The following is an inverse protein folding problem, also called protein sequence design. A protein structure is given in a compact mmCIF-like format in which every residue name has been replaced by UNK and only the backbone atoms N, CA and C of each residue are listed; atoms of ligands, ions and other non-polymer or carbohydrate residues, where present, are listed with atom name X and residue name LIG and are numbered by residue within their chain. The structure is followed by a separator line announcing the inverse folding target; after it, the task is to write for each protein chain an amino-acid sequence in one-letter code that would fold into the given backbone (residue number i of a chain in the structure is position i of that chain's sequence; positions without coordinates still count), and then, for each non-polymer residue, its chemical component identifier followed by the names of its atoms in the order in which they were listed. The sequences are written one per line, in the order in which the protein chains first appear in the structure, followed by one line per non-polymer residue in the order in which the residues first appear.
data_IF_766869533659
#
_entry.id   IF_766869533659
#
_cell.length_a   1.000
_cell.length_b   1.000
_cell.length_c   1.000
_cell.angle_alpha   90.00
_cell.angle_beta   90.00
_cell.angle_gamma   90.00
#
_symmetry.space_group_name_H-M   'P 1'
#
loop_
_entity.id
_entity.type
_entity.pdbx_description
1 polymer ?
#
# COMPACT_ATOMS: atom_id res chain seq x y z
N UNK A 1 -1.96 16.65 10.25
CA UNK A 1 -1.33 15.26 9.28
C UNK A 1 -2.50 14.53 9.27
N UNK A 2 -2.80 14.34 7.76
CA UNK A 2 -3.84 13.26 7.61
C UNK A 2 -3.42 12.12 7.24
N UNK A 3 -4.14 10.47 7.70
CA UNK A 3 -3.84 9.61 6.89
C UNK A 3 -4.46 8.40 6.37
N UNK A 4 -5.05 8.21 4.95
CA UNK A 4 -6.30 7.44 4.56
C UNK A 4 -5.75 6.25 4.24
N UNK A 5 -6.86 4.94 4.09
CA UNK A 5 -6.26 4.01 3.56
C UNK A 5 -7.11 3.81 2.33
N UNK A 6 -6.65 4.08 0.96
CA UNK A 6 -7.82 4.21 0.05
C UNK A 6 -7.59 2.71 -0.74
N UNK A 7 -8.74 2.34 -1.14
CA UNK A 7 -9.27 1.43 -2.21
C UNK A 7 -9.53 1.64 -3.67
N UNK A 8 -9.22 1.32 -4.36
CA UNK A 8 -9.43 2.01 -5.87
C UNK A 8 -9.17 0.61 -6.80
N UNK A 9 -10.81 0.75 -7.98
CA UNK A 9 -10.88 -0.31 -8.65
C UNK A 9 -9.16 -0.83 -9.04
N UNK A 10 -8.90 -2.08 -10.00
CA UNK A 10 -8.33 -2.25 -10.41
C UNK A 10 -8.13 -1.77 -11.80
N UNK A 11 -6.93 -1.67 -12.51
CA UNK A 11 -6.69 -1.36 -13.83
C UNK A 11 -7.11 -1.99 -14.62
N UNK A 12 -7.89 -2.00 -15.88
CA UNK A 12 -8.45 -3.30 -16.62
C UNK A 12 -9.06 -4.80 -16.32
N UNK A 13 -9.06 -4.53 -15.06
CA UNK A 13 -9.78 -6.24 -14.48
C UNK A 13 -11.06 -5.45 -13.37
N UNK A 14 -12.26 -6.12 -14.53
CA UNK A 14 -13.61 -6.21 -14.03
C UNK A 14 -13.88 -6.03 -12.60
N UNK A 15 -13.32 -7.16 -11.35
CA UNK A 15 -12.88 -7.39 -10.35
C UNK A 15 -11.98 -7.71 -9.44
N UNK A 16 -12.53 -6.51 -8.02
CA UNK A 16 -11.14 -6.45 -7.27
C UNK A 16 -10.53 -5.31 -7.18
N UNK A 17 -10.23 -4.37 -6.00
CA UNK A 17 -9.56 -3.26 -5.70
C UNK A 17 -8.06 -3.43 -5.41
N UNK A 18 -7.26 -2.39 -5.74
CA UNK A 18 -6.20 -2.23 -5.17
C UNK A 18 -6.02 -1.19 -4.12
N UNK A 19 -5.40 -1.60 -2.54
CA UNK A 19 -5.60 -0.86 -1.80
C UNK A 19 -3.99 -0.59 -1.69
N UNK A 20 -4.36 1.33 -0.74
CA UNK A 20 -3.09 1.54 -0.57
C UNK A 20 -3.33 2.96 0.22
N UNK A 21 -1.87 3.89 0.51
CA UNK A 21 -1.86 4.64 1.75
C UNK A 21 -1.72 6.47 1.25
N UNK A 22 -2.09 6.47 1.92
CA UNK A 22 -1.72 7.81 1.13
C UNK A 22 -2.10 8.99 2.83
N UNK A 23 -0.82 9.78 2.65
CA UNK A 23 -0.07 11.03 3.74
C UNK A 23 -0.51 12.05 3.64
N UNK A 24 -0.91 12.61 4.37
CA UNK A 24 -1.05 14.66 4.03
C UNK A 24 -0.33 14.90 4.93
N UNK A 25 0.79 15.59 4.15
CA UNK A 25 2.01 15.81 5.04
C UNK A 25 1.79 17.58 5.60
N UNK A 26 0.74 18.34 4.91
CA UNK A 26 0.86 19.97 5.45
C UNK A 26 0.54 20.10 3.86
N UNK A 27 1.25 21.65 3.83
CA UNK A 27 1.01 22.56 2.80
C UNK A 27 2.34 22.95 1.82
N UNK A 28 3.23 22.62 1.92
CA UNK A 28 4.56 22.50 1.72
C UNK A 28 5.38 21.41 1.47
N UNK A 29 6.24 20.96 0.53
CA UNK A 29 6.50 20.13 0.26
C UNK A 29 7.61 19.00 1.44
N UNK A 30 7.90 17.83 1.44
CA UNK A 30 8.52 17.68 2.57
C UNK A 30 9.53 16.43 2.09
N UNK A 31 10.39 16.40 2.38
CA UNK A 31 11.52 14.78 2.07
C UNK A 31 11.30 13.86 3.55
N UNK A 32 11.25 12.54 2.76
CA UNK A 32 11.03 11.74 3.65
C UNK A 32 12.49 10.76 3.15
N UNK A 33 13.38 10.38 4.11
CA UNK A 33 14.25 9.17 3.70
C UNK A 33 13.60 8.17 4.78
N UNK A 34 13.89 7.08 4.12
CA UNK A 34 13.94 5.25 4.75
C UNK A 34 15.29 5.11 4.95
N UNK A 35 15.31 4.93 5.91
CA UNK A 35 16.94 5.01 6.66
C UNK A 35 17.49 3.50 6.33
N UNK A 36 16.52 2.75 6.21
CA UNK A 36 17.17 0.98 6.00
C UNK A 36 17.35 0.85 4.67
N UNK A 37 16.62 0.97 3.92
CA UNK A 37 16.49 0.84 2.36
C UNK A 37 16.61 1.67 1.97
N UNK A 38 17.14 2.97 2.14
CA UNK A 38 17.89 4.18 1.53
C UNK A 38 17.23 4.58 0.42
N UNK A 39 16.14 4.84 0.64
CA UNK A 39 15.29 5.50 -0.26
C UNK A 39 14.95 6.37 0.36
N UNK A 40 14.67 8.00 -0.62
CA UNK A 40 14.30 8.88 -0.79
C UNK A 40 12.84 9.05 -1.65
N UNK A 41 11.84 9.80 -0.28
CA UNK A 41 10.61 10.00 -0.98
C UNK A 41 10.30 11.21 -0.75
N UNK A 42 9.62 12.31 -1.70
CA UNK A 42 9.59 13.68 -1.39
C UNK A 42 7.91 13.55 -2.18
N UNK A 43 6.84 14.34 -0.91
CA UNK A 43 5.98 15.07 -1.40
C UNK A 43 5.92 15.56 -2.48
N UNK A 44 4.17 15.05 -3.20
CA UNK A 44 3.78 15.88 -4.30
C UNK A 44 2.37 16.40 -3.54
N UNK A 45 2.03 17.59 -4.61
CA UNK A 45 0.71 18.17 -4.57
C UNK A 45 -0.24 17.04 -4.96
N UNK A 46 -1.56 17.15 -3.86
CA UNK A 46 -2.74 16.19 -3.89
C UNK A 46 -3.74 16.90 -4.25
N UNK A 47 -3.88 18.52 -4.34
CA UNK A 47 -4.66 19.24 -4.49
C UNK A 47 -4.96 19.50 -3.10
N UNK A 48 -5.39 18.72 -2.28
CA UNK A 48 -6.27 19.09 -0.95
C UNK A 48 -4.33 19.55 -0.13
N UNK A 49 -3.49 19.08 -0.53
CA UNK A 49 -2.29 19.40 0.08
C UNK A 49 -1.11 18.51 -0.47
N UNK A 50 0.21 19.10 0.09
CA UNK A 50 1.31 18.25 -0.16
C UNK A 50 1.44 16.74 0.92
N UNK A 51 1.63 15.42 0.23
CA UNK A 51 1.18 14.23 0.29
C UNK A 51 2.05 13.10 0.09
N UNK A 52 1.83 11.84 0.50
CA UNK A 52 2.67 10.75 -0.18
C UNK A 52 1.74 9.89 0.06
N UNK A 53 1.80 9.07 -1.45
CA UNK A 53 1.01 8.09 -2.29
C UNK A 53 2.17 6.34 -1.84
N UNK A 54 1.19 5.96 -1.37
CA UNK A 54 2.32 4.51 -1.03
C UNK A 54 1.39 3.03 -1.24
N UNK A 55 2.24 2.15 -1.79
CA UNK A 55 0.90 1.25 -2.48
C UNK A 55 2.27 -0.09 -2.69
N UNK A 56 1.93 -1.29 -2.83
CA UNK A 56 2.71 -2.50 -3.34
C UNK A 56 1.95 -3.52 -4.52
N UNK A 57 2.66 -3.76 -5.70
CA UNK A 57 2.73 -3.35 -6.62
C UNK A 57 2.89 -5.11 -7.25
N UNK A 58 2.32 -5.52 -8.13
CA UNK A 58 2.56 -6.67 -9.10
C UNK A 58 3.67 -6.39 -9.65
N UNK A 59 4.79 -6.54 -9.30
CA UNK A 59 6.21 -6.16 -10.41
C UNK A 59 6.87 -7.54 -10.85
N UNK A 60 7.03 -7.57 -12.21
CA UNK A 60 7.98 -9.08 -13.31
C UNK A 60 9.29 -9.29 -12.00
N UNK A 61 10.13 -10.39 -11.95
CA UNK A 61 11.01 -10.59 -11.44
C UNK A 61 12.16 -9.88 -13.44
N UNK A 62 12.82 -8.50 -12.61
CA UNK A 62 13.57 -8.80 -13.95
C UNK A 62 14.92 -9.10 -13.55
N UNK A 63 15.98 -10.12 -14.19
CA UNK A 63 17.25 -10.61 -14.77
C UNK A 63 16.87 -11.71 -13.45
N UNK A 64 16.12 -12.48 -13.57
CA UNK A 64 16.60 -14.24 -12.86
C UNK A 64 17.09 -14.99 -13.64
N UNK A 65 18.26 -15.50 -13.81
CA UNK A 65 18.57 -16.72 -14.86
C UNK A 65 17.82 -18.42 -14.72
N UNK A 66 16.57 -17.90 -13.69
CA UNK A 66 15.73 -19.28 -13.66
C UNK A 66 14.09 -17.94 -13.76
N UNK A 67 13.04 -18.51 -14.51
CA UNK A 67 11.98 -17.87 -14.60
C UNK A 67 11.34 -18.16 -12.72
N UNK A 68 10.95 -17.21 -12.00
CA UNK A 68 10.33 -17.32 -10.74
C UNK A 68 8.55 -17.31 -11.74
N UNK A 69 8.42 -18.67 -10.53
CA UNK A 69 6.84 -19.00 -10.78
C UNK A 69 5.83 -17.69 -10.75
N UNK A 70 6.14 -16.87 -9.61
CA UNK A 70 5.52 -15.60 -9.61
C UNK A 70 5.96 -14.42 -9.39
N UNK A 71 5.26 -13.28 -10.18
CA UNK A 71 6.16 -12.12 -9.64
C UNK A 71 5.96 -11.43 -8.01
N UNK A 72 6.32 -10.07 -7.70
CA UNK A 72 7.12 -10.24 -6.44
C UNK A 72 6.14 -8.98 -6.05
N UNK A 73 5.14 -8.86 -5.18
CA UNK A 73 4.93 -8.14 -4.51
C UNK A 73 5.84 -6.62 -3.92
N UNK A 74 6.15 -5.78 -5.11
CA UNK A 74 7.03 -4.54 -4.26
C UNK A 74 6.38 -3.23 -4.32
N UNK A 75 7.34 -2.74 -3.00
CA UNK A 75 6.45 -1.40 -2.78
C UNK A 75 7.07 -0.42 -4.07
N UNK A 76 6.37 0.82 -4.12
CA UNK A 76 6.08 1.68 -5.55
C UNK A 76 5.24 3.19 -4.58
N UNK A 77 5.66 4.02 -4.89
CA UNK A 77 5.31 5.71 -4.15
C UNK A 77 5.20 5.93 -5.51
N UNK A 78 3.72 6.83 -5.47
CA UNK A 78 3.17 7.70 -6.35
C UNK A 78 2.88 6.50 -7.87
N UNK A 79 2.68 5.50 -7.95
CA UNK A 79 1.93 4.94 -9.07
C UNK A 79 1.26 5.75 -9.89
N UNK A 80 0.95 5.46 -10.56
CA UNK A 80 0.16 6.11 -11.74
C UNK A 80 -1.22 6.20 -11.13
N UNK A 81 -1.85 5.27 -11.33
CA UNK A 81 -3.35 4.95 -11.04
C UNK A 81 -3.45 5.11 -9.52
N UNK A 82 -2.70 4.43 -9.07
CA UNK A 82 -3.11 5.68 -7.14
C UNK A 82 -2.54 6.77 -7.12
N UNK A 83 -2.05 7.66 -7.64
CA UNK A 83 -1.84 8.79 -7.30
C UNK A 83 -3.50 9.68 -7.93
N UNK A 84 -3.67 9.19 -9.16
CA UNK A 84 -4.62 9.47 -9.71
C UNK A 84 -6.01 9.58 -8.90
N UNK A 85 -5.77 8.20 -8.72
CA UNK A 85 -6.96 7.72 -7.42
C UNK A 85 -7.37 8.67 -6.00
N UNK A 86 -5.83 8.99 -5.47
CA UNK A 86 -5.50 9.86 -4.46
C UNK A 86 -6.33 11.20 -4.65
N UNK A 87 -5.71 11.94 -5.70
CA UNK A 87 -6.21 13.47 -6.25
C UNK A 87 -7.77 13.42 -6.40
N UNK A 88 -8.34 12.21 -7.21
CA UNK A 88 -9.46 12.62 -7.29
C UNK A 88 -10.85 12.24 -6.09
N UNK A 89 -10.46 11.33 -5.22
CA UNK A 89 -10.72 11.40 -3.91
C UNK A 89 -10.63 12.91 -3.23
N UNK A 90 -9.84 13.48 -3.20
CA UNK A 90 -9.20 14.48 -2.11
C UNK A 90 -9.47 15.72 -2.45
N UNK A 91 -10.03 16.12 -3.92
CA UNK A 91 -10.62 16.93 -4.59
C UNK A 91 -11.70 17.19 -4.70
N UNK A 92 -12.63 16.29 -4.67
CA UNK A 92 -13.71 15.71 -5.05
C UNK A 92 -14.12 15.70 -6.40
N UNK A 93 -12.91 15.35 -7.33
CA UNK A 93 -13.09 15.54 -8.36
C UNK A 93 -14.20 14.62 -9.29
N UNK A 94 -14.42 14.59 -10.18
CA UNK A 94 -14.87 13.63 -10.84
C UNK A 94 -13.61 12.59 -11.51
N UNK A 95 -13.87 11.17 -11.45
CA UNK A 95 -12.85 10.77 -12.24
C UNK A 95 -12.70 10.80 -13.66
N UNK A 96 -10.96 11.36 -13.82
CA UNK A 96 -10.45 11.89 -14.99
C UNK A 96 -9.68 11.06 -15.62
N UNK A 97 -9.81 10.99 -17.03
CA UNK A 97 -9.08 10.27 -18.05
C UNK A 97 -9.58 8.99 -18.15
N UNK A 98 -8.80 7.78 -18.59
CA UNK A 98 -9.01 6.56 -18.68
C UNK A 98 -9.95 5.59 -17.58
N UNK A 99 -9.81 6.66 -16.48
CA UNK A 99 -10.85 6.51 -15.56
C UNK A 99 -12.44 6.25 -15.26
N UNK A 100 -12.56 7.49 -16.18
CA UNK A 100 -14.36 7.97 -16.73
C UNK A 100 -14.51 6.55 -17.49
N UNK A 101 -13.58 6.50 -18.87
CA UNK A 101 -13.85 5.53 -19.79
C UNK A 101 -13.77 3.77 -19.66
N UNK A 102 -13.13 3.19 -18.82
CA UNK A 102 -13.22 2.38 -17.97
C UNK A 102 -14.02 1.86 -16.89
N UNK A 103 -14.75 2.51 -16.27
CA UNK A 103 -15.99 3.06 -15.22
C UNK A 103 -15.23 2.41 -13.93
N UNK A 104 -14.01 2.72 -13.98
CA UNK A 104 -13.53 3.09 -12.43
C UNK A 104 -14.94 3.57 -11.35
N UNK A 105 -15.00 3.46 -10.40
CA UNK A 105 -15.86 3.37 -9.63
C UNK A 105 -14.64 4.15 -8.81
N UNK A 106 -15.26 5.56 -8.15
CA UNK A 106 -14.47 6.61 -7.42
C UNK A 106 -13.90 5.49 -5.92
N UNK A 107 -12.76 6.24 -5.90
CA UNK A 107 -11.77 5.62 -5.19
C UNK A 107 -12.89 5.67 -3.48
N UNK A 108 -12.70 4.35 -2.47
CA UNK A 108 -12.88 4.41 -1.12
C UNK A 108 -12.34 4.84 -0.24
N UNK A 109 -11.96 5.35 0.54
CA UNK A 109 -11.16 5.69 1.71
C UNK A 109 -11.92 5.86 2.60
N UNK A 110 -10.53 5.32 3.58
CA UNK A 110 -10.88 5.21 5.41
C UNK A 110 -10.64 5.99 5.94
N UNK A 111 -10.47 7.29 6.65
CA UNK A 111 -9.84 7.99 7.41
C UNK A 111 -9.29 7.19 8.93
N UNK A 112 -7.75 6.98 8.57
CA UNK A 112 -7.04 6.40 10.24
C UNK A 112 -6.40 6.91 10.83
N UNK A 113 -6.88 6.74 12.00
CA UNK A 113 -6.63 7.63 13.16
C UNK A 113 -5.48 6.97 14.27
N UNK A 114 -5.03 7.36 14.78
CA UNK A 114 -3.99 7.05 16.01
C UNK A 114 -4.64 6.18 16.70
N UNK A 115 -3.99 5.39 17.47
CA UNK A 115 -4.40 4.81 18.71
C UNK A 115 -4.13 5.66 20.23
N UNK A 116 -4.70 5.73 21.02
CA UNK A 116 -4.61 6.76 22.26
C UNK A 116 -3.28 6.68 22.74
N UNK A 117 -2.59 7.84 22.69
CA UNK A 117 -0.87 8.23 23.20
C UNK A 117 0.02 8.19 22.10
N UNK A 118 -1.12 8.22 20.63
CA UNK A 118 0.04 8.17 19.63
C UNK A 118 -0.63 9.37 18.63
N UNK A 119 0.65 10.24 17.89
CA UNK A 119 0.25 11.35 17.32
C UNK A 119 -0.23 11.06 15.56
N UNK A 120 -0.52 11.80 14.85
CA UNK A 120 -0.77 11.58 13.45
C UNK A 120 0.79 11.37 13.09
N UNK A 121 1.53 12.60 13.65
CA UNK A 121 2.84 12.15 12.85
C UNK A 121 3.78 10.97 13.34
N UNK A 122 4.03 10.12 14.20
CA UNK A 122 3.91 8.94 15.33
C UNK A 122 3.56 7.77 14.13
N UNK A 123 2.23 7.98 13.60
CA UNK A 123 1.80 6.86 12.76
C UNK A 123 2.45 6.83 11.61
N UNK A 124 2.20 7.82 11.05
CA UNK A 124 3.06 8.28 9.51
C UNK A 124 4.27 7.75 9.24
N UNK A 125 5.62 8.05 10.54
CA UNK A 125 6.49 7.81 10.73
C UNK A 125 6.34 6.31 11.03
N UNK A 126 5.60 5.46 12.00
CA UNK A 126 5.52 4.25 11.87
C UNK A 126 5.67 3.36 10.89
N UNK A 127 3.84 4.24 10.25
CA UNK A 127 4.05 3.42 8.32
C UNK A 127 5.27 3.56 7.71
N UNK A 128 5.95 4.97 7.08
CA UNK A 128 7.16 4.75 6.81
C UNK A 128 8.39 4.00 6.99
N UNK A 129 8.60 3.23 8.80
CA UNK A 129 9.05 2.59 8.81
C UNK A 129 8.88 0.91 8.72
N UNK A 130 7.65 0.79 8.56
CA UNK A 130 7.45 -0.51 8.44
C UNK A 130 7.32 -1.06 6.59
N UNK A 131 7.38 0.30 5.73
CA UNK A 131 7.71 0.15 4.59
C UNK A 131 9.28 0.20 4.74
N UNK A 132 9.80 0.62 5.13
CA UNK A 132 11.15 0.64 4.94
C UNK A 132 11.73 -0.85 5.28
N UNK A 133 11.26 -1.52 6.69
CA UNK A 133 11.90 -2.66 7.00
C UNK A 133 10.92 -4.14 5.69
N UNK A 134 9.74 -3.47 5.71
CA UNK A 134 9.47 -4.34 3.96
C UNK A 134 10.41 -4.38 2.92
N UNK A 135 10.84 -3.19 2.09
CA UNK A 135 11.56 -3.16 1.37
C UNK A 135 12.54 -3.72 1.26
N UNK A 136 13.36 -3.85 2.68
CA UNK A 136 14.55 -5.08 2.69
C UNK A 136 13.79 -6.44 2.83
N UNK A 137 13.40 -6.41 3.43
CA UNK A 137 12.67 -7.82 3.73
C UNK A 137 12.31 -8.47 2.50
N UNK A 138 11.31 -7.81 1.41
CA UNK A 138 10.88 -8.49 -0.10
C UNK A 138 12.08 -8.63 -0.56
N UNK A 139 13.17 -7.72 -0.82
CA UNK A 139 14.30 -8.24 -1.32
C UNK A 139 15.09 -9.58 -1.07
N UNK A 140 15.09 -9.87 0.67
CA UNK A 140 15.98 -11.13 1.42
C UNK A 140 15.01 -12.18 0.41
N UNK A 141 13.71 -12.27 0.62
CA UNK A 141 12.76 -13.22 0.71
C UNK A 141 11.49 -12.86 0.05
N UNK A 142 11.50 -12.82 -1.40
CA UNK A 142 9.97 -12.48 -1.92
C UNK A 142 8.91 -12.90 -1.54
N UNK A 143 7.72 -11.96 -1.80
CA UNK A 143 6.50 -12.17 -1.49
C UNK A 143 6.25 -12.91 -2.88
N UNK A 144 5.47 -14.06 -3.07
CA UNK A 144 4.82 -14.59 -4.52
C UNK A 144 3.63 -13.14 -4.63
N UNK A 145 3.47 -12.83 -5.50
CA UNK A 145 2.05 -12.01 -6.23
C UNK A 145 1.71 -13.24 -7.11
N UNK A 146 0.44 -14.11 -6.42
CA UNK A 146 -0.11 -14.89 -7.39
C UNK A 146 -1.20 -14.37 -8.19
N UNK A 147 -1.95 -14.97 -9.21
CA UNK A 147 -2.89 -14.10 -9.97
C UNK A 147 -3.81 -13.65 -9.13
N UNK A 148 -5.10 -12.89 -9.33
CA UNK A 148 -5.74 -11.91 -8.88
C UNK A 148 -6.46 -13.15 -7.85
N UNK A 149 -7.12 -13.12 -6.97
CA UNK A 149 -8.29 -13.73 -6.01
C UNK A 149 -7.26 -14.95 -5.13
N UNK A 150 -6.22 -14.86 -5.61
CA UNK A 150 -5.48 -16.21 -5.08
C UNK A 150 -3.88 -16.25 -4.18
N UNK A 151 -4.86 -15.24 -3.12
CA UNK A 151 -3.41 -15.09 -2.00
C UNK A 151 -2.95 -13.70 -1.72
N UNK A 152 -1.99 -13.57 -1.15
CA UNK A 152 -0.78 -12.08 -1.49
C UNK A 152 -0.93 -11.25 -2.26
N UNK A 153 -1.41 -10.09 -2.21
CA UNK A 153 -1.74 -8.75 -3.08
C UNK A 153 -1.83 -7.19 -2.14
N UNK A 154 -1.90 -6.44 -2.91
CA UNK A 154 -1.65 -4.69 -2.76
C UNK A 154 -2.43 -4.67 -0.94
N UNK A 155 -3.54 -5.83 -1.33
CA UNK A 155 -4.46 -5.19 -0.04
C UNK A 155 -3.78 -6.28 1.11
N UNK A 156 -3.19 -7.35 0.49
CA UNK A 156 -2.85 -7.98 2.03
C UNK A 156 -1.96 -6.94 2.14
N UNK A 157 -0.60 -6.67 1.53
CA UNK A 157 0.02 -5.57 2.10
C UNK A 157 -0.48 -4.36 2.87
N UNK A 158 -1.27 -3.60 2.49
CA UNK A 158 -2.10 -2.36 2.85
C UNK A 158 -2.60 -2.56 4.78
N UNK A 159 -3.18 -3.71 4.47
CA UNK A 159 -3.95 -4.15 5.81
C UNK A 159 -2.40 -4.45 6.76
N UNK A 160 -1.51 -5.52 6.60
CA UNK A 160 -0.61 -6.24 7.22
C UNK A 160 0.31 -5.09 7.65
N UNK A 161 0.36 -3.61 7.06
CA UNK A 161 0.72 -2.22 7.73
C UNK A 161 0.29 -1.99 8.90
N UNK A 162 -1.53 -1.96 8.33
CA UNK A 162 -2.42 -1.71 9.18
C UNK A 162 -2.43 -2.40 10.52
N UNK A 163 -1.81 -3.35 10.41
CA UNK A 163 -2.16 -4.28 12.17
C UNK A 163 -1.07 -4.20 12.90
N UNK A 164 0.48 -3.68 12.15
CA UNK A 164 1.79 -3.51 12.91
C UNK A 164 1.53 -1.97 13.33
N UNK A 165 1.40 -1.25 12.81
CA UNK A 165 1.18 0.17 13.24
C UNK A 165 0.24 0.77 14.41
N UNK A 166 0.33 1.33 15.16
CA UNK A 166 -0.73 2.19 16.68
C UNK A 166 -1.54 3.27 15.56
N UNK A 167 -2.49 2.15 15.12
CA UNK A 167 -3.66 2.67 14.06
C UNK A 167 -4.64 1.96 14.85
N UNK A 168 -5.73 3.18 15.11
CA UNK A 168 -6.98 2.48 15.62
C UNK A 168 -7.86 2.42 14.41
N UNK A 169 -8.37 1.23 14.15
CA UNK A 169 -8.79 0.38 13.53
C UNK A 169 -10.01 0.06 14.20
N UNK A 170 -11.29 0.21 13.44
CA UNK A 170 -12.58 -0.14 13.34
C UNK A 170 -12.51 -1.98 12.93
N UNK A 171 -13.71 -2.92 13.45
CA UNK A 171 -14.03 -4.02 13.08
C UNK A 171 -13.96 -4.18 11.59
N UNK A 172 -13.45 -5.08 10.76
CA UNK A 172 -13.53 -4.88 9.48
C UNK A 172 -13.18 -3.72 8.74
N UNK A 173 -12.01 -2.74 9.07
CA UNK A 173 -11.09 -1.80 8.90
C UNK A 173 -10.50 -1.95 6.70
N UNK A 174 -10.65 -3.03 7.12
CA UNK A 174 -9.73 -3.86 5.63
C UNK A 174 -10.87 -3.84 4.73
N UNK A 175 -12.29 -3.81 4.78
CA UNK A 175 -13.23 -4.34 3.99
C UNK A 175 -14.15 -3.39 3.59
N UNK A 176 -13.44 -2.70 2.16
CA UNK A 176 -13.70 -1.85 0.94
C UNK A 176 -14.78 -2.77 0.52
N UNK A 177 -15.64 -1.82 -0.27
CA UNK A 177 -16.79 -2.47 -1.04
C UNK A 177 -16.34 -2.84 -2.65
N UNK A 178 -16.54 -4.20 -2.68
CA UNK A 178 -15.73 -4.71 -3.95
C UNK A 178 -14.41 -5.07 -3.71
N UNK A 179 -13.82 -5.29 -2.64
CA UNK A 179 -12.57 -5.70 -2.62
C UNK A 179 -12.16 -6.90 -3.00
N UNK A 180 -10.99 -7.57 -3.18
CA UNK A 180 -10.85 -8.74 -4.09
C UNK A 180 -10.79 -9.67 -2.52
N UNK A 181 -11.23 -11.03 -2.78
CA UNK A 181 -11.22 -12.19 -1.96
C UNK A 181 -10.34 -12.23 -0.62
N UNK A 182 -8.99 -11.51 -1.12
CA UNK A 182 -7.67 -12.17 -0.63
C UNK A 182 -7.29 -10.45 0.45
N UNK A 183 -8.28 -9.61 0.97
CA UNK A 183 -8.09 -8.83 1.79
C UNK A 183 -8.36 -9.14 3.34
N UNK A 184 -8.43 -10.41 3.73
CA UNK A 184 -8.26 -11.02 4.94
C UNK A 184 -6.91 -12.12 4.91
N UNK A 185 -5.98 -12.38 3.97
CA UNK A 185 -4.82 -12.88 3.75
C UNK A 185 -3.97 -11.59 4.14
N UNK A 186 -2.83 -11.86 5.40
CA UNK A 186 -2.00 -11.08 5.62
C UNK A 186 -0.60 -11.61 5.34
N UNK A 187 0.21 -10.31 4.88
CA UNK A 187 1.69 -11.23 4.98
C UNK A 187 2.08 -11.38 6.74
N UNK A 188 2.70 -12.05 6.86
CA UNK A 188 3.81 -12.33 7.96
C UNK A 188 4.35 -11.02 8.64
N UNK A 189 3.92 -10.68 9.96
CA UNK A 189 4.19 -9.13 10.51
C UNK A 189 5.84 -8.97 10.65
N UNK A 190 6.76 -10.11 10.51
CA UNK A 190 8.30 -10.04 10.69
C UNK A 190 8.79 -8.81 9.50
N UNK A 191 7.87 -9.37 8.25
CA UNK A 191 8.20 -8.15 6.91
C UNK A 191 8.31 -6.85 7.32
N UNK A 192 7.18 -6.47 8.41
CA UNK A 192 7.41 -4.71 8.83
C UNK A 192 7.57 -4.52 10.21
N UNK A 193 8.25 -5.44 10.71
CA UNK A 193 8.49 -5.46 12.36
C UNK A 193 10.19 -5.11 12.59
N UNK A 194 10.80 -5.81 11.55
CA UNK A 194 12.00 -5.98 11.79
C UNK A 194 13.23 -6.73 10.76
N UNK A 195 14.16 -6.55 10.97
CA UNK A 195 14.73 -6.82 9.34
C UNK A 195 15.00 -8.26 9.83
N UNK A 196 14.72 -9.07 8.50
CA UNK A 196 15.06 -10.98 8.64
C UNK A 196 15.73 -10.65 7.35
N UNK A 197 16.74 -12.25 7.48
CA UNK A 197 17.48 -12.56 6.63
C UNK A 197 17.84 -14.08 7.12
N UNK A 198 17.24 -15.00 6.51
CA UNK A 198 16.05 -15.27 5.87
C UNK A 198 14.74 -15.61 6.45
N UNK A 199 14.02 -14.74 6.16
CA UNK A 199 12.53 -14.53 6.82
C UNK A 199 11.68 -16.23 6.88
N UNK A 200 12.00 -16.59 7.93
CA UNK A 200 12.07 -17.99 8.29
C UNK A 200 10.58 -18.87 8.02
N UNK A 201 9.47 -17.84 7.97
CA UNK A 201 8.70 -18.06 7.87
C UNK A 201 7.71 -18.69 6.32
N UNK A 202 7.45 -19.90 6.00
CA UNK A 202 7.02 -20.24 4.81
C UNK A 202 5.85 -19.15 4.44
N UNK A 203 6.41 -18.69 3.23
CA UNK A 203 5.33 -17.83 2.98
C UNK A 203 4.77 -18.43 1.53
N UNK A 204 3.69 -19.20 1.96
CA UNK A 204 3.04 -20.11 0.91
C UNK A 204 2.12 -19.04 -0.16
N UNK A 205 2.45 -19.03 -1.58
CA UNK A 205 1.74 -17.75 -2.19
C UNK A 205 0.51 -18.18 -2.13
N UNK A 206 -0.31 -18.96 -1.36
CA UNK A 206 -1.96 -19.47 -1.16
C UNK A 206 -1.74 -19.83 0.77
N UNK A 207 -2.45 -19.10 1.40
CA UNK A 207 -3.17 -19.45 2.42
C UNK A 207 -4.22 -20.21 2.18
#
# INVERSE_FOLDING_TARGET
MEIYWLARDLNKVPFGRHQFIVIITGKVSRTFKLQKSNQTIVTRDLGKGYGLVLGAHNVPPSNQNKPAKFNRLMFKAFEKADLAAAKEFLTSSKPSGHAFWENYKPAEAKHVHPKQGYTAEQLARQILDAIDHYIINEKNTNIAYPPPWLGKNSNSWASSIMDVVPAKLAPNASDFKGADAAHDVRIPAMYFTGICSPCTIQNPAHR
#
